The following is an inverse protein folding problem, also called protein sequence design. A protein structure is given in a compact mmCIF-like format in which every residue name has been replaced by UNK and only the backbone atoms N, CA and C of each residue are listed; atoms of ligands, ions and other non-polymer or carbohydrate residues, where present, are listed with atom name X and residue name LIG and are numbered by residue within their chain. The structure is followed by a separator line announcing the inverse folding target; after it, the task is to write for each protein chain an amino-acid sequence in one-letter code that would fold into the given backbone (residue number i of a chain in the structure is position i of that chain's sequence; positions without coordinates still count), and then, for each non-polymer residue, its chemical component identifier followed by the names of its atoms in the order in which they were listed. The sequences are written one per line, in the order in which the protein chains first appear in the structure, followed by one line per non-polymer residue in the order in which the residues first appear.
data_IF_722222978439
#
_entry.id   IF_722222978439
#
_cell.length_a   1.000
_cell.length_b   1.000
_cell.length_c   1.000
_cell.angle_alpha   90.00
_cell.angle_beta   90.00
_cell.angle_gamma   90.00
#
_symmetry.space_group_name_H-M   'P 1'
#
loop_
_entity.id
_entity.type
_entity.pdbx_description
1 polymer ?
#
# COMPACT_ATOMS: atom_id res chain seq x y z
N UNK A 1 34.20 -49.70 67.97
CA UNK A 1 33.93 -48.43 66.90
C UNK A 1 33.44 -48.98 65.57
N UNK A 2 32.53 -49.03 65.43
CA UNK A 2 31.77 -49.16 64.08
C UNK A 2 31.56 -48.14 63.24
N UNK A 3 33.16 -47.83 61.91
CA UNK A 3 32.68 -47.17 60.95
C UNK A 3 31.38 -47.25 60.49
N UNK A 4 30.70 -46.45 60.15
CA UNK A 4 29.17 -46.28 58.91
C UNK A 4 29.77 -45.55 57.42
N UNK A 5 29.86 -46.54 56.60
CA UNK A 5 30.42 -45.53 55.75
C UNK A 5 29.20 -45.20 54.63
N UNK A 6 28.87 -43.64 54.99
CA UNK A 6 27.71 -43.32 53.55
C UNK A 6 28.10 -43.09 52.21
N UNK A 7 27.15 -43.80 51.37
CA UNK A 7 27.20 -43.49 50.29
C UNK A 7 26.21 -42.70 49.81
N UNK A 8 26.70 -41.42 49.14
CA UNK A 8 25.97 -40.37 48.36
C UNK A 8 26.16 -40.57 47.19
N UNK A 9 25.12 -41.38 46.31
CA UNK A 9 24.66 -41.23 45.38
C UNK A 9 24.32 -39.67 45.07
N UNK A 10 24.97 -39.35 43.87
CA UNK A 10 24.93 -37.84 43.26
C UNK A 10 23.55 -38.59 42.18
N UNK A 11 22.65 -38.06 42.05
CA UNK A 11 21.76 -38.51 41.02
C UNK A 11 21.69 -37.57 39.79
N UNK A 12 22.44 -36.78 38.71
CA UNK A 12 22.59 -35.85 38.14
C UNK A 12 20.87 -36.10 37.10
N UNK A 13 19.91 -35.50 37.54
CA UNK A 13 18.98 -35.16 37.07
C UNK A 13 18.83 -34.98 35.30
N UNK A 14 19.45 -35.43 34.52
CA UNK A 14 19.53 -34.66 32.80
C UNK A 14 17.86 -34.02 32.67
N UNK A 15 17.68 -32.86 32.98
CA UNK A 15 16.14 -32.25 32.29
C UNK A 15 16.63 -32.36 31.00
N UNK A 16 15.97 -32.85 29.62
CA UNK A 16 15.66 -32.86 28.25
C UNK A 16 14.58 -31.84 28.03
N UNK A 17 15.37 -30.82 28.21
CA UNK A 17 14.26 -29.96 27.08
C UNK A 17 14.12 -30.24 26.25
N UNK A 18 13.18 -30.67 26.00
CA UNK A 18 12.23 -31.18 24.27
C UNK A 18 12.27 -30.10 23.71
N UNK A 19 13.17 -29.25 23.15
CA UNK A 19 12.77 -28.25 22.28
C UNK A 19 11.70 -28.53 21.03
N UNK A 20 10.62 -28.35 21.25
CA UNK A 20 9.85 -28.99 20.12
C UNK A 20 9.79 -27.34 18.90
N UNK A 21 10.90 -27.67 18.32
CA UNK A 21 10.95 -27.14 16.99
C UNK A 21 9.82 -27.29 16.39
N UNK A 22 9.46 -26.66 15.64
CA UNK A 22 8.42 -26.92 14.83
C UNK A 22 8.95 -27.30 13.39
N UNK A 23 8.02 -28.56 12.91
CA UNK A 23 8.44 -29.25 11.41
C UNK A 23 8.81 -28.52 10.45
N UNK A 24 9.27 -28.27 9.17
CA UNK A 24 9.37 -27.76 8.10
C UNK A 24 7.78 -27.85 7.68
N UNK A 25 7.24 -29.14 7.64
CA UNK A 25 6.04 -29.28 6.71
C UNK A 25 4.43 -28.22 8.14
N UNK A 26 4.83 -28.00 9.11
CA UNK A 26 4.30 -27.06 10.11
C UNK A 26 4.10 -25.78 9.54
N UNK A 27 5.32 -25.46 9.23
CA UNK A 27 5.83 -23.89 8.43
C UNK A 27 5.26 -23.94 7.23
N UNK A 28 5.54 -24.57 6.53
CA UNK A 28 4.53 -24.71 5.30
C UNK A 28 3.33 -24.63 5.07
N UNK A 29 2.60 -25.27 5.59
CA UNK A 29 1.32 -25.62 6.19
C UNK A 29 0.86 -24.17 6.40
N UNK A 30 1.29 -23.81 7.33
CA UNK A 30 1.20 -22.00 8.40
C UNK A 30 1.32 -20.99 6.65
N UNK A 31 2.06 -21.38 5.98
CA UNK A 31 2.47 -20.01 4.64
C UNK A 31 1.09 -20.46 4.01
N UNK A 32 1.20 -21.43 3.38
CA UNK A 32 -0.11 -21.81 2.59
C UNK A 32 -1.62 -21.40 3.00
N UNK A 33 -1.97 -21.29 4.13
CA UNK A 33 -2.82 -20.83 5.30
C UNK A 33 -2.81 -19.32 5.46
N UNK A 34 -1.78 -18.83 5.17
CA UNK A 34 -1.55 -17.21 5.21
C UNK A 34 -1.79 -16.77 3.73
N UNK A 35 -1.11 -17.83 2.66
CA UNK A 35 -1.60 -17.24 1.28
C UNK A 35 -2.78 -17.08 0.94
N UNK A 36 -3.73 -18.06 1.47
CA UNK A 36 -5.06 -18.48 1.12
C UNK A 36 -5.99 -16.91 1.72
N UNK A 37 -5.29 -16.58 3.13
CA UNK A 37 -5.92 -15.23 3.55
C UNK A 37 -5.27 -13.97 2.80
N UNK A 38 -4.65 -13.98 2.01
CA UNK A 38 -3.94 -12.90 1.43
C UNK A 38 -2.81 -12.53 2.05
N UNK A 39 -2.52 -12.99 3.33
CA UNK A 39 -1.37 -12.63 4.51
C UNK A 39 0.18 -12.77 4.18
N UNK A 40 0.32 -12.51 3.10
CA UNK A 40 1.65 -12.27 1.97
C UNK A 40 2.72 -11.86 3.20
N UNK A 41 2.84 -11.00 4.62
CA UNK A 41 3.72 -10.80 5.54
C UNK A 41 4.00 -12.12 6.13
N UNK A 42 2.88 -13.00 6.47
CA UNK A 42 3.29 -14.28 7.42
C UNK A 42 3.38 -15.07 6.74
N UNK A 43 2.70 -15.11 5.19
CA UNK A 43 3.46 -15.81 3.98
C UNK A 43 4.70 -16.23 3.74
N UNK A 44 5.68 -14.68 3.39
CA UNK A 44 6.91 -14.14 3.43
C UNK A 44 7.49 -15.06 4.86
N UNK A 45 7.03 -14.69 5.84
CA UNK A 45 7.80 -15.09 7.45
C UNK A 45 8.25 -16.38 7.44
N UNK A 46 6.77 -17.26 6.85
CA UNK A 46 6.77 -18.84 7.41
C UNK A 46 7.76 -19.33 6.15
N UNK A 47 7.35 -19.24 4.92
CA UNK A 47 8.50 -19.12 3.46
C UNK A 47 10.29 -19.26 3.76
N UNK A 48 10.23 -18.04 4.74
CA UNK A 48 11.83 -17.81 4.97
C UNK A 48 12.34 -18.80 6.41
N UNK A 49 11.30 -19.00 7.01
CA UNK A 49 11.81 -20.32 7.94
C UNK A 49 11.82 -21.12 7.59
N UNK A 50 10.96 -21.99 6.48
CA UNK A 50 11.18 -23.08 5.65
C UNK A 50 12.19 -23.02 5.11
N UNK A 51 12.81 -21.90 4.53
CA UNK A 51 14.43 -22.49 3.67
C UNK A 51 15.26 -22.19 4.96
N UNK A 52 15.54 -22.17 5.81
CA UNK A 52 16.40 -22.61 6.86
C UNK A 52 16.83 -24.30 6.92
N UNK A 53 15.27 -24.62 6.75
CA UNK A 53 15.30 -26.58 6.63
C UNK A 53 16.74 -26.80 5.25
N UNK A 54 16.15 -26.37 4.24
CA UNK A 54 17.10 -26.26 2.83
C UNK A 54 16.92 -25.24 2.24
N UNK A 55 18.29 -24.76 2.16
CA UNK A 55 18.72 -23.03 1.41
C UNK A 55 18.58 -23.59 0.17
N UNK A 56 18.84 -24.64 -0.29
CA UNK A 56 19.14 -25.17 -1.68
C UNK A 56 17.71 -25.20 -2.41
N UNK A 57 16.10 -25.06 -2.13
CA UNK A 57 15.07 -25.63 -2.12
C UNK A 57 14.75 -24.56 -3.09
N UNK A 58 14.45 -24.15 -4.41
CA UNK A 58 14.04 -23.11 -5.57
C UNK A 58 12.61 -23.08 -5.27
N UNK A 59 11.89 -23.78 -5.05
CA UNK A 59 10.44 -24.00 -4.70
C UNK A 59 9.90 -22.76 -2.93
N UNK A 60 10.28 -23.51 -2.43
CA UNK A 60 10.00 -22.36 -0.99
C UNK A 60 10.67 -21.35 -1.58
N UNK A 61 12.02 -20.96 -1.65
CA UNK A 61 12.48 -19.77 -2.34
C UNK A 61 11.82 -18.83 -2.80
N UNK A 62 11.12 -19.36 -4.10
CA UNK A 62 10.71 -18.66 -5.34
C UNK A 62 9.19 -18.51 -4.41
N UNK A 63 8.34 -18.83 -3.65
CA UNK A 63 7.06 -18.89 -2.84
C UNK A 63 7.45 -17.77 -1.38
N UNK A 64 8.66 -17.75 -1.36
CA UNK A 64 8.98 -16.40 -0.06
C UNK A 64 9.29 -15.23 -1.45
N UNK A 65 9.89 -15.03 -2.45
CA UNK A 65 9.79 -14.41 -3.51
C UNK A 65 8.72 -13.73 -3.62
N UNK A 66 7.90 -14.27 -3.86
CA UNK A 66 6.67 -13.91 -4.54
C UNK A 66 5.91 -13.51 -2.92
N UNK A 67 5.66 -14.24 -2.25
CA UNK A 67 4.90 -13.19 -1.09
C UNK A 67 5.96 -11.80 -0.35
N UNK A 68 7.07 -11.94 -0.49
CA UNK A 68 8.16 -10.92 -0.21
C UNK A 68 7.63 -9.37 -1.35
N UNK A 69 7.08 -10.10 -2.70
CA UNK A 69 7.20 -8.78 -3.81
C UNK A 69 5.28 -8.15 -3.54
N UNK A 70 4.44 -9.53 -3.06
CA UNK A 70 3.00 -8.84 -2.70
C UNK A 70 2.99 -8.25 -1.50
N UNK A 71 3.49 -8.61 -0.51
CA UNK A 71 3.79 -7.54 0.57
C UNK A 71 4.74 -6.30 -0.02
N UNK A 72 5.21 -6.28 -1.08
CA UNK A 72 5.95 -4.80 -1.15
C UNK A 72 7.55 -4.51 -0.61
N UNK A 73 8.05 -6.00 0.28
CA UNK A 73 9.43 -6.22 0.57
C UNK A 73 9.83 -6.01 -0.42
N UNK A 74 10.12 -5.79 -1.63
CA UNK A 74 11.20 -5.27 -2.69
C UNK A 74 12.20 -6.08 -2.93
N UNK A 75 13.19 -5.22 -1.93
CA UNK A 75 14.81 -5.99 -1.56
C UNK A 75 14.97 -7.19 -0.87
N UNK A 76 13.89 -7.65 -0.15
CA UNK A 76 13.92 -9.07 0.02
C UNK A 76 13.89 -10.11 -1.07
N UNK A 77 12.05 -9.49 -2.28
CA UNK A 77 11.83 -10.81 -3.04
C UNK A 77 13.34 -10.56 -4.07
N UNK A 78 13.69 -9.34 -4.04
CA UNK A 78 15.09 -8.99 -5.51
C UNK A 78 16.15 -10.01 -4.53
N UNK A 79 16.04 -10.25 -3.89
CA UNK A 79 17.27 -11.03 -3.06
C UNK A 79 17.39 -12.72 -3.58
N UNK A 80 15.84 -13.14 -3.09
CA UNK A 80 15.17 -14.49 -3.01
C UNK A 80 15.22 -15.08 -4.67
N UNK A 81 14.63 -14.09 -5.77
CA UNK A 81 14.63 -14.31 -6.76
C UNK A 81 15.47 -14.60 -7.93
N UNK A 82 16.33 -13.19 -7.32
CA UNK A 82 17.96 -13.45 -7.86
C UNK A 82 18.30 -14.57 -7.55
N UNK A 83 18.38 -15.31 -6.76
CA UNK A 83 19.01 -16.88 -5.93
C UNK A 83 17.73 -17.91 -6.71
N UNK A 84 16.73 -17.41 -7.15
CA UNK A 84 16.00 -18.35 -7.62
C UNK A 84 16.60 -18.59 -9.92
N UNK A 85 16.82 -17.79 -10.27
CA UNK A 85 16.98 -17.18 -11.65
C UNK A 85 18.87 -17.60 -11.67
N UNK A 86 19.03 -17.34 -10.52
CA UNK A 86 20.84 -17.95 -10.63
C UNK A 86 21.21 -19.41 -10.91
N UNK A 87 20.12 -20.39 -10.12
CA UNK A 87 20.37 -21.67 -9.99
C UNK A 87 18.86 -22.29 -11.03
N UNK A 88 17.70 -21.60 -11.74
CA UNK A 88 16.97 -22.50 -12.48
C UNK A 88 17.64 -22.94 -13.12
N UNK A 89 18.38 -24.04 -13.53
CA UNK A 89 19.48 -24.58 -14.38
C UNK A 89 18.28 -25.56 -15.54
N UNK A 90 17.16 -25.83 -15.19
CA UNK A 90 16.07 -26.73 -15.90
C UNK A 90 15.14 -25.71 -16.55
N UNK A 91 15.03 -24.27 -15.93
CA UNK A 91 14.40 -23.16 -16.42
C UNK A 91 12.54 -23.79 -16.18
N UNK A 92 12.51 -24.42 -14.64
CA UNK A 92 11.20 -24.72 -13.70
C UNK A 92 10.72 -23.26 -13.55
N UNK A 93 11.40 -22.18 -13.36
CA UNK A 93 10.67 -20.96 -13.17
C UNK A 93 10.85 -19.83 -13.73
N UNK A 94 10.34 -20.36 -15.08
CA UNK A 94 10.30 -19.05 -16.24
C UNK A 94 9.26 -17.85 -16.08
N UNK A 95 8.94 -17.38 -14.64
CA UNK A 95 8.13 -16.43 -14.48
C UNK A 95 9.17 -15.57 -13.44
N UNK A 96 10.13 -16.04 -12.60
CA UNK A 96 10.50 -15.36 -12.01
C UNK A 96 11.87 -14.34 -12.72
N UNK A 97 12.45 -14.50 -13.98
CA UNK A 97 12.75 -13.61 -14.43
C UNK A 97 12.38 -11.74 -14.43
N UNK A 98 10.40 -11.93 -14.81
CA UNK A 98 9.52 -10.99 -14.86
C UNK A 98 9.97 -10.50 -13.22
N UNK A 99 9.25 -11.42 -12.34
CA UNK A 99 9.20 -10.56 -11.38
C UNK A 99 10.66 -10.10 -10.09
N UNK A 100 11.69 -10.64 -10.79
CA UNK A 100 12.92 -10.28 -10.45
C UNK A 100 12.76 -8.73 -10.64
N UNK A 101 12.84 -8.38 -12.13
CA UNK A 101 12.67 -7.03 -12.82
C UNK A 101 11.69 -6.62 -11.99
N UNK A 102 10.60 -6.81 -11.70
CA UNK A 102 9.66 -6.26 -11.11
C UNK A 102 9.82 -5.74 -9.77
N UNK A 103 10.51 -6.04 -8.89
CA UNK A 103 10.73 -6.03 -7.29
C UNK A 103 12.02 -4.86 -7.82
N UNK A 104 12.74 -4.86 -8.82
CA UNK A 104 13.92 -4.00 -9.39
C UNK A 104 13.22 -2.49 -9.71
N UNK A 105 12.42 -2.92 -10.44
CA UNK A 105 12.01 -1.66 -10.68
C UNK A 105 11.47 -0.70 -10.09
N UNK A 106 10.20 -1.71 -9.44
CA UNK A 106 9.98 -0.76 -8.00
C UNK A 106 10.90 -0.13 -7.25
N UNK A 107 11.85 -0.51 -7.06
CA UNK A 107 12.98 0.38 -6.04
C UNK A 107 14.10 1.13 -7.43
N UNK A 108 13.72 1.54 -8.25
CA UNK A 108 14.64 2.46 -9.62
C UNK A 108 15.79 1.68 -9.74
N UNK A 109 15.90 0.41 -9.83
CA UNK A 109 16.87 -0.51 -10.34
C UNK A 109 16.76 -0.56 -11.63
N UNK A 110 16.37 0.34 -12.44
CA UNK A 110 16.65 0.50 -14.12
C UNK A 110 16.84 -0.53 -14.95
N UNK A 111 18.44 -0.03 -15.03
CA UNK A 111 19.12 -1.05 -15.78
C UNK A 111 19.30 -2.59 -15.31
N UNK A 112 19.00 -3.02 -14.14
CA UNK A 112 18.88 -4.39 -13.75
C UNK A 112 17.07 -4.59 -14.00
N UNK A 113 16.29 -4.19 -14.30
CA UNK A 113 14.82 -4.50 -14.42
C UNK A 113 14.69 -4.93 -15.41
N UNK A 114 15.09 -3.38 -16.44
CA UNK A 114 15.04 -3.75 -18.25
C UNK A 114 15.85 -4.95 -18.72
N UNK A 115 17.21 -5.26 -17.77
CA UNK A 115 17.74 -6.69 -18.79
C UNK A 115 17.16 -7.70 -18.23
N UNK A 116 16.35 -8.05 -16.98
CA UNK A 116 15.40 -9.37 -16.33
C UNK A 116 14.30 -9.24 -17.37
N UNK A 117 13.37 -8.51 -17.58
CA UNK A 117 12.49 -8.02 -18.30
C UNK A 117 12.96 -8.52 -19.78
N UNK A 118 14.01 -7.84 -20.43
CA UNK A 118 14.87 -8.40 -22.05
C UNK A 118 15.15 -10.10 -21.90
N UNK A 119 15.42 -10.62 -20.43
CA UNK A 119 15.86 -12.37 -20.35
C UNK A 119 14.11 -12.68 -20.49
N UNK A 120 13.31 -12.45 -19.60
CA UNK A 120 12.08 -13.02 -19.67
C UNK A 120 11.31 -13.16 -21.12
N UNK A 121 11.15 -12.05 -22.05
CA UNK A 121 10.52 -12.14 -23.25
C UNK A 121 11.95 -12.56 -24.20
N UNK A 122 12.78 -13.00 -24.15
CA UNK A 122 13.76 -13.67 -24.63
C UNK A 122 13.94 -15.16 -24.98
N UNK A 123 13.51 -15.31 -23.28
CA UNK A 123 13.41 -17.12 -22.62
C UNK A 123 11.56 -17.64 -23.53
N UNK A 124 10.64 -16.63 -24.11
CA UNK A 124 9.82 -16.72 -23.73
C UNK A 124 8.96 -16.52 -25.58
N UNK A 125 10.22 -16.04 -26.49
CA UNK A 125 9.68 -16.11 -27.75
C UNK A 125 8.65 -16.52 -28.40
N UNK A 126 7.75 -15.55 -29.06
CA UNK A 126 6.49 -15.93 -29.88
C UNK A 126 5.47 -16.22 -28.55
N UNK A 127 5.48 -16.21 -27.77
CA UNK A 127 4.57 -15.85 -26.68
C UNK A 127 3.78 -14.73 -26.70
N UNK A 128 2.50 -14.10 -26.88
CA UNK A 128 1.89 -13.28 -27.08
C UNK A 128 0.99 -12.85 -25.67
N UNK A 129 1.30 -13.62 -24.69
CA UNK A 129 0.56 -12.96 -23.33
C UNK A 129 0.42 -11.81 -22.86
N UNK A 130 -0.58 -11.49 -22.27
CA UNK A 130 -0.77 -9.76 -21.03
C UNK A 130 0.99 -9.58 -20.85
N UNK A 131 1.55 -10.80 -19.74
CA UNK A 131 2.83 -10.71 -19.34
C UNK A 131 3.81 -10.24 -20.18
N UNK A 132 4.21 -10.72 -21.38
CA UNK A 132 4.69 -10.21 -22.66
C UNK A 132 4.74 -8.70 -22.85
N UNK A 133 3.49 -8.29 -23.28
CA UNK A 133 3.19 -6.99 -23.44
C UNK A 133 3.58 -6.16 -22.21
N UNK A 134 3.16 -6.35 -21.14
CA UNK A 134 3.41 -5.54 -19.67
C UNK A 134 4.70 -5.57 -19.61
N UNK A 135 5.92 -6.75 -19.66
CA UNK A 135 7.03 -6.67 -19.63
C UNK A 135 7.74 -5.30 -20.97
N UNK A 136 7.32 -5.34 -21.79
CA UNK A 136 7.44 -4.46 -22.90
C UNK A 136 7.00 -3.04 -22.58
N UNK A 137 5.97 -2.68 -22.16
CA UNK A 137 5.50 -1.59 -21.48
C UNK A 137 6.73 -1.57 -20.45
N UNK A 138 6.92 -2.10 -19.20
CA UNK A 138 7.64 -1.78 -18.31
C UNK A 138 9.31 -0.91 -18.80
N UNK A 139 9.25 -1.58 -19.93
CA UNK A 139 11.11 -1.38 -20.53
C UNK A 139 10.44 -0.37 -20.90
N UNK A 140 9.63 0.51 -21.53
CA UNK A 140 9.91 1.55 -22.14
C UNK A 140 9.44 2.23 -21.14
N UNK A 141 8.61 1.76 -20.33
CA UNK A 141 8.34 3.62 -18.88
C UNK A 141 9.83 3.69 -18.72
N UNK A 142 10.73 2.36 -18.35
CA UNK A 142 11.89 2.51 -17.76
C UNK A 142 12.96 3.26 -18.56
N UNK A 143 12.62 3.08 -20.29
CA UNK A 143 13.33 4.21 -20.98
C UNK A 143 12.94 5.38 -20.89
N UNK A 144 12.17 5.97 -20.88
CA UNK A 144 11.42 6.86 -20.63
C UNK A 144 11.78 7.75 -19.14
N UNK A 145 12.05 6.89 -17.53
CA UNK A 145 12.41 7.50 -16.94
C UNK A 145 13.84 7.69 -16.61
N UNK A 146 14.42 6.89 -17.94
CA UNK A 146 15.99 7.10 -17.56
C UNK A 146 16.40 8.28 -18.09
N UNK A 147 15.61 8.71 -19.78
CA UNK A 147 15.80 9.56 -20.87
C UNK A 147 15.12 11.13 -19.61
N UNK A 148 14.01 10.92 -19.13
CA UNK A 148 13.64 12.27 -18.18
C UNK A 148 13.72 12.12 -16.93
N UNK A 149 14.80 11.29 -16.35
CA UNK A 149 14.97 11.34 -14.98
C UNK A 149 15.45 12.94 -14.49
N UNK A 150 15.54 12.98 -12.90
CA UNK A 150 15.59 14.27 -12.61
C UNK A 150 16.97 14.65 -12.41
N UNK A 151 17.03 16.07 -12.05
CA UNK A 151 15.91 17.29 -12.18
C UNK A 151 15.68 17.92 -13.01
N UNK A 152 14.19 18.41 -12.86
CA UNK A 152 13.67 19.26 -13.59
C UNK A 152 14.51 20.80 -12.79
N UNK A 153 15.05 21.77 -14.21
CA UNK A 153 15.54 22.52 -14.53
C UNK A 153 15.25 23.68 -13.46
N UNK A 154 15.78 24.29 -12.60
CA UNK A 154 15.01 25.25 -11.72
C UNK A 154 13.72 24.70 -10.40
N UNK A 155 13.70 23.31 -10.07
CA UNK A 155 13.08 22.85 -8.88
C UNK A 155 13.90 22.65 -8.33
N UNK A 156 13.77 22.93 -6.99
CA UNK A 156 14.57 22.01 -5.17
C UNK A 156 13.57 21.25 -4.95
N UNK A 157 14.14 19.66 -4.79
CA UNK A 157 13.27 19.28 -3.85
C UNK A 157 14.07 18.96 -2.04
N UNK A 158 13.28 19.36 -1.64
CA UNK A 158 14.02 19.29 -0.12
C UNK A 158 12.94 18.38 0.34
N UNK A 159 14.21 17.13 1.26
CA UNK A 159 13.16 16.40 2.26
C UNK A 159 12.46 17.23 3.68
N UNK A 160 11.60 17.13 3.65
CA UNK A 160 10.97 17.84 5.17
C UNK A 160 11.33 17.80 6.70
N UNK A 161 12.38 16.84 6.69
CA UNK A 161 12.70 15.92 8.07
C UNK A 161 12.10 14.87 8.27
N UNK A 162 12.37 14.24 9.59
CA UNK A 162 12.06 13.23 10.08
C UNK A 162 10.54 13.09 10.28
N UNK A 163 10.22 14.25 10.64
CA UNK A 163 8.41 14.45 11.52
C UNK A 163 7.68 14.42 10.87
N UNK A 164 8.06 14.61 9.33
CA UNK A 164 7.02 14.24 7.89
C UNK A 164 7.70 13.25 7.30
N UNK A 165 9.05 12.79 6.52
CA UNK A 165 9.05 11.87 5.94
C UNK A 165 9.46 10.69 6.69
N UNK A 166 8.96 9.76 7.34
CA UNK A 166 9.43 9.06 8.15
C UNK A 166 9.43 7.22 7.22
N UNK A 167 10.70 6.44 7.81
CA UNK A 167 10.28 5.03 7.44
C UNK A 167 8.97 4.50 6.86
N UNK A 168 7.98 4.93 7.48
CA UNK A 168 6.59 4.75 7.11
C UNK A 168 5.98 5.62 5.71
N UNK A 169 4.81 4.97 5.25
CA UNK A 169 4.51 5.41 4.16
C UNK A 169 3.84 6.89 4.69
N UNK A 170 3.85 8.51 3.55
CA UNK A 170 3.21 9.55 3.97
C UNK A 170 2.84 9.92 2.82
N UNK A 171 1.27 10.12 2.57
CA UNK A 171 0.13 10.81 1.46
C UNK A 171 -0.53 11.67 2.05
N UNK A 172 -0.71 11.58 0.46
CA UNK A 172 -2.02 12.70 0.41
C UNK A 172 -1.61 14.07 1.31
N UNK A 173 -0.68 14.87 0.72
CA UNK A 173 -0.03 15.90 1.36
C UNK A 173 -1.25 17.14 0.66
N UNK A 174 -1.88 17.75 1.13
CA UNK A 174 -2.53 19.39 0.93
C UNK A 174 -2.10 19.91 1.52
N UNK A 175 -2.07 21.48 0.86
CA UNK A 175 -1.99 22.83 1.97
C UNK A 175 -3.13 23.36 1.65
N UNK A 176 -3.33 23.99 3.10
CA UNK A 176 -4.55 24.62 3.17
C UNK A 176 -4.11 25.61 4.31
N UNK A 177 -4.68 26.95 3.74
CA UNK A 177 -3.56 28.63 4.08
C UNK A 177 -2.36 27.81 4.86
N UNK A 178 -1.59 28.34 5.87
CA UNK A 178 -0.22 28.08 6.10
C UNK A 178 0.26 26.64 6.92
N UNK A 179 -0.80 25.58 6.74
CA UNK A 179 -0.98 24.38 6.91
C UNK A 179 -0.83 23.03 6.06
N UNK A 180 0.24 22.34 5.98
CA UNK A 180 0.04 20.88 5.34
C UNK A 180 -0.41 19.89 6.39
N UNK A 181 -1.49 19.52 5.69
CA UNK A 181 -2.06 18.16 6.31
C UNK A 181 -1.77 17.04 5.32
N UNK A 182 -1.36 16.15 6.12
CA UNK A 182 -1.36 14.21 5.25
C UNK A 182 -1.41 13.74 6.12
N UNK A 183 -1.73 11.89 5.70
CA UNK A 183 -1.45 10.94 6.41
C UNK A 183 -0.35 10.32 6.62
N UNK A 184 -0.33 9.61 7.48
CA UNK A 184 0.62 8.69 7.43
C UNK A 184 0.61 7.46 8.22
N UNK A 185 1.08 6.16 7.97
CA UNK A 185 0.63 4.83 7.89
C UNK A 185 1.86 4.47 8.94
N UNK A 186 1.71 5.16 10.25
CA UNK A 186 3.08 4.53 11.26
C UNK A 186 2.51 4.58 12.60
N UNK A 187 0.41 4.44 12.81
CA UNK A 187 0.03 3.99 14.21
C UNK A 187 -0.45 2.81 14.48
N UNK A 188 0.24 2.37 15.17
CA UNK A 188 -0.29 0.95 15.71
C UNK A 188 -1.43 0.75 16.36
N UNK A 189 -2.16 -0.57 16.40
CA UNK A 189 -3.27 -0.85 17.52
C UNK A 189 -3.11 -2.06 17.56
N UNK A 190 -2.89 -2.53 18.96
CA UNK A 190 -2.65 -3.50 19.83
C UNK A 190 -4.27 -4.30 19.93
N UNK A 191 -4.59 -5.29 19.02
CA UNK A 191 -5.76 -6.29 19.26
C UNK A 191 -4.80 -7.62 19.98
N UNK A 192 -5.81 -7.78 21.29
CA UNK A 192 -5.58 -9.32 22.28
C UNK A 192 -5.37 -10.27 21.78
N UNK A 193 -5.70 -11.12 20.67
CA UNK A 193 -5.57 -12.06 19.38
C UNK A 193 -4.98 -12.30 18.65
N UNK A 194 -4.48 -10.60 18.34
CA UNK A 194 -3.05 -10.65 17.19
C UNK A 194 -2.06 -10.87 17.27
N UNK A 195 -1.10 -11.84 16.67
CA UNK A 195 0.38 -11.72 16.91
C UNK A 195 1.47 -10.65 16.16
N UNK A 196 0.41 -9.60 15.70
CA UNK A 196 0.72 -8.85 14.87
C UNK A 196 -0.08 -7.15 15.02
N UNK A 197 0.08 -6.37 15.68
CA UNK A 197 -0.58 -5.12 15.86
C UNK A 197 -0.61 -4.90 14.05
N UNK A 198 -2.08 -4.29 14.21
CA UNK A 198 -2.91 -3.66 13.01
C UNK A 198 -1.91 -2.26 12.90
N UNK A 199 -1.39 -1.80 11.81
CA UNK A 199 -0.87 -0.36 11.76
C UNK A 199 -2.12 0.70 10.72
N UNK A 200 -2.27 1.88 11.63
CA UNK A 200 -3.45 2.60 10.80
C UNK A 200 -3.02 3.60 10.16
N UNK A 201 -3.29 4.52 9.64
CA UNK A 201 -3.00 5.93 8.98
C UNK A 201 -3.75 6.90 9.71
N UNK A 202 -3.07 7.85 10.20
CA UNK A 202 -3.72 9.08 11.07
C UNK A 202 -3.43 10.09 10.29
N UNK A 203 -3.96 11.44 10.34
CA UNK A 203 -4.05 12.46 9.38
C UNK A 203 -2.95 13.60 10.74
N UNK A 204 -2.27 14.03 9.96
CA UNK A 204 -1.45 15.17 10.76
C UNK A 204 -1.17 16.14 10.24
N UNK A 205 -0.98 17.43 10.81
CA UNK A 205 -0.39 18.95 10.30
C UNK A 205 0.50 19.33 10.37
N UNK A 206 1.15 19.83 9.70
CA UNK A 206 2.63 20.56 10.13
C UNK A 206 2.34 22.47 9.31
N UNK A 207 2.98 23.35 10.15
CA UNK A 207 2.63 24.65 10.27
C UNK A 207 4.38 25.40 10.37
N UNK A 208 4.53 25.71 8.89
CA UNK A 208 6.15 26.16 9.24
C UNK A 208 6.82 25.19 9.15
N UNK A 209 8.20 25.75 10.46
CA UNK A 209 9.06 25.23 11.12
C UNK A 209 8.61 23.98 12.33
N UNK A 210 6.97 23.84 12.55
CA UNK A 210 7.09 23.62 13.76
C UNK A 210 7.19 21.59 13.27
N UNK A 211 6.67 20.82 14.39
CA UNK A 211 6.94 19.65 14.49
C UNK A 211 5.62 18.79 14.05
N UNK A 212 5.64 18.34 13.38
CA UNK A 212 4.09 17.38 12.59
C UNK A 212 3.04 16.90 13.66
N UNK A 213 2.13 17.32 13.86
CA UNK A 213 0.83 16.80 14.74
C UNK A 213 -0.53 16.03 14.34
N UNK A 214 -0.96 15.37 15.35
CA UNK A 214 -1.90 14.77 14.71
C UNK A 214 -2.98 16.08 14.97
N UNK A 215 -3.92 15.70 14.23
CA UNK A 215 -4.79 16.65 14.25
C UNK A 215 -6.24 16.40 15.09
N UNK A 216 -6.64 17.37 15.50
CA UNK A 216 -7.92 17.07 16.52
C UNK A 216 -8.65 15.72 16.63
N UNK A 217 -8.39 15.17 17.87
CA UNK A 217 -8.33 13.91 18.25
C UNK A 217 -9.82 13.08 17.83
N UNK A 218 -11.01 14.35 17.63
CA UNK A 218 -12.09 13.69 17.18
C UNK A 218 -11.83 13.74 15.64
N UNK A 219 -11.06 13.97 15.16
CA UNK A 219 -11.06 13.47 13.79
C UNK A 219 -10.18 12.25 13.14
N UNK A 220 -9.65 12.24 13.90
CA UNK A 220 -8.77 10.87 13.86
C UNK A 220 -9.81 9.41 14.98
N UNK A 221 -10.34 9.02 14.15
CA UNK A 221 -10.96 7.73 15.12
C UNK A 221 -10.41 6.58 15.37
N UNK A 222 -10.22 5.71 16.41
CA UNK A 222 -9.78 5.43 17.22
C UNK A 222 -10.05 3.77 16.68
N UNK A 223 -9.29 2.82 16.14
CA UNK A 223 -9.56 1.48 15.43
C UNK A 223 -9.86 1.78 13.76
N UNK A 224 -9.85 3.10 13.06
CA UNK A 224 -10.06 2.59 11.78
C UNK A 224 -8.58 3.61 11.12
N UNK A 225 -8.65 3.35 9.99
CA UNK A 225 -7.51 4.16 8.72
C UNK A 225 -8.48 5.79 8.73
N UNK A 226 -7.71 7.05 8.85
CA UNK A 226 -8.26 8.29 8.45
C UNK A 226 -7.30 8.60 7.87
N UNK A 227 -7.81 9.26 6.26
CA UNK A 227 -6.42 9.65 5.22
C UNK A 227 -7.57 10.30 4.46
N UNK A 228 -6.57 10.62 2.70
CA UNK A 228 -7.23 11.24 1.85
C UNK A 228 -8.45 12.72 2.06
N UNK A 229 -7.88 13.57 2.69
CA UNK A 229 -8.48 14.46 2.85
C UNK A 229 -8.70 15.70 1.57
N UNK A 230 -9.49 16.46 1.56
CA UNK A 230 -9.83 17.76 -0.05
C UNK A 230 -10.63 18.63 1.07
N UNK A 231 -10.05 19.76 0.80
CA UNK A 231 -10.74 20.47 1.37
C UNK A 231 -11.68 21.30 0.09
N UNK A 232 -13.04 22.10 0.38
CA UNK A 232 -13.78 22.55 -0.98
C UNK A 232 -13.00 23.66 -0.76
N UNK A 233 -13.52 24.73 -1.97
CA UNK A 233 -13.03 25.71 -2.58
C UNK A 233 -12.13 26.96 -1.07
N UNK A 234 -13.27 27.27 -0.84
CA UNK A 234 -13.38 28.14 0.42
C UNK A 234 -12.69 27.99 1.56
N UNK A 235 -12.59 26.41 1.87
CA UNK A 235 -11.83 25.70 3.68
C UNK A 235 -12.48 25.89 4.50
N UNK A 236 -14.13 25.68 3.63
CA UNK A 236 -14.81 25.70 5.00
C UNK A 236 -15.99 24.57 5.14
N UNK A 237 -15.21 23.47 4.29
CA UNK A 237 -15.79 22.41 3.98
C UNK A 237 -14.32 20.87 3.79
N UNK A 238 -14.12 20.01 4.69
CA UNK A 238 -13.65 18.95 4.45
C UNK A 238 -14.08 17.33 4.34
N UNK A 239 -13.67 17.12 2.75
CA UNK A 239 -14.01 15.52 2.41
C UNK A 239 -12.85 14.96 3.05
N UNK A 240 -12.78 13.41 3.67
CA UNK A 240 -12.19 12.73 3.78
C UNK A 240 -12.65 11.13 3.75
N UNK A 241 -11.68 10.04 4.47
CA UNK A 241 -12.35 8.61 4.03
C UNK A 241 -11.26 8.26 5.48
N UNK A 242 -12.19 7.47 6.04
CA UNK A 242 -12.75 6.99 6.92
C UNK A 242 -12.47 5.18 6.44
N UNK A 243 -11.63 3.73 6.63
CA UNK A 243 -11.44 2.84 6.32
C UNK A 243 -11.21 1.76 7.35
N UNK A 244 -12.06 0.78 7.24
CA UNK A 244 -12.18 0.01 8.17
C UNK A 244 -11.13 -1.77 7.26
N UNK A 245 -10.74 -2.42 8.51
CA UNK A 245 -10.33 -3.99 7.82
C UNK A 245 -11.62 -4.54 7.97
N UNK A 246 -12.08 -4.96 6.39
CA UNK A 246 -13.15 -5.68 6.42
C UNK A 246 -12.30 -7.73 6.85
N UNK A 247 -11.26 -7.70 6.55
CA UNK A 247 -10.91 -9.04 7.15
C UNK A 247 -9.51 -8.79 7.63
N UNK A 248 -8.27 -9.68 7.84
CA UNK A 248 -6.73 -9.34 8.29
C UNK A 248 -5.96 -8.51 7.63
N UNK A 249 -6.77 -8.32 5.93
CA UNK A 249 -5.82 -7.83 4.92
C UNK A 249 -6.74 -5.86 4.17
N UNK A 250 -7.60 -6.85 4.16
CA UNK A 250 -8.76 -6.00 2.65
C UNK A 250 -8.94 -4.82 3.70
N UNK A 251 -9.35 -3.47 3.00
CA UNK A 251 -9.52 -2.26 3.64
C UNK A 251 -10.77 -1.84 2.65
N UNK A 252 -11.63 -1.47 3.41
CA UNK A 252 -13.11 -0.88 2.33
C UNK A 252 -12.94 0.29 3.50
N UNK A 253 -13.11 1.01 2.50
CA UNK A 253 -13.40 2.88 2.44
C UNK A 253 -14.60 3.36 2.44
N UNK A 254 -15.20 4.49 3.47
CA UNK A 254 -15.97 5.05 3.19
C UNK A 254 -15.82 6.62 3.26
N UNK A 255 -16.35 8.01 2.25
CA UNK A 255 -16.28 9.40 2.46
C UNK A 255 -16.94 10.03 3.30
N UNK A 256 -16.50 10.45 4.48
CA UNK A 256 -16.95 11.50 4.66
C UNK A 256 -17.06 12.92 4.60
N UNK A 257 -17.94 13.67 5.52
CA UNK A 257 -17.48 15.34 5.44
C UNK A 257 -17.72 15.79 6.99
N UNK A 258 -16.85 16.55 6.93
CA UNK A 258 -17.01 17.72 8.05
C UNK A 258 -16.98 19.08 7.78
N UNK A 259 -18.18 19.89 8.62
CA UNK A 259 -17.68 21.31 8.30
C UNK A 259 -16.79 22.05 9.57
N UNK A 260 -15.98 22.87 8.86
CA UNK A 260 -14.96 23.68 9.82
C UNK A 260 -16.03 25.04 10.23
N UNK A 261 -15.70 24.98 11.96
CA UNK A 261 -15.95 26.11 12.29
C UNK A 261 -15.47 27.42 12.25
N UNK A 262 -15.92 28.72 12.39
CA UNK A 262 -15.00 29.98 12.23
C UNK A 262 -13.81 29.98 13.50
N UNK A 263 -14.00 29.21 14.55
CA UNK A 263 -13.03 28.89 15.67
C UNK A 263 -11.73 27.88 15.11
N UNK A 264 -11.95 27.23 13.93
CA UNK A 264 -10.92 26.31 13.04
C UNK A 264 -11.24 24.88 13.96
N UNK A 265 -12.26 24.80 14.57
CA UNK A 265 -12.93 23.49 14.94
C UNK A 265 -13.74 22.49 14.20
N UNK A 266 -13.38 21.56 13.83
CA UNK A 266 -14.25 20.44 13.04
C UNK A 266 -15.78 19.89 13.50
N UNK A 267 -16.86 19.96 13.13
CA UNK A 267 -18.01 19.43 13.29
C UNK A 267 -18.20 18.00 13.56
N UNK A 268 -18.72 17.29 14.16
CA UNK A 268 -18.98 15.77 13.65
C UNK A 268 -18.70 15.22 12.37
N UNK A 269 -18.71 14.23 12.51
CA UNK A 269 -18.24 13.46 10.94
C UNK A 269 -19.79 13.19 10.48
N UNK A 270 -20.30 13.38 9.26
CA UNK A 270 -20.98 13.11 8.24
C UNK A 270 -20.78 11.93 6.94
N UNK A 271 -20.99 10.92 7.63
CA UNK A 271 -20.96 9.99 6.75
C UNK A 271 -21.56 10.18 5.25
N UNK A 272 -21.26 10.25 3.83
CA UNK A 272 -21.99 10.75 2.28
C UNK A 272 -22.53 9.58 1.97
N UNK A 273 -23.81 10.03 1.64
CA UNK A 273 -24.76 8.91 0.96
C UNK A 273 -24.32 7.67 0.56
N UNK A 274 -25.15 7.02 0.07
CA UNK A 274 -25.32 5.65 -0.34
C UNK A 274 -25.14 5.37 -1.66
N UNK A 275 -25.87 6.51 -2.22
CA UNK A 275 -24.70 6.23 -3.89
C UNK A 275 -23.56 7.12 -4.08
N UNK A 276 -23.18 8.25 -2.98
CA UNK A 276 -21.26 8.23 -2.92
C UNK A 276 -20.76 6.88 -2.31
N UNK A 277 -21.02 6.34 -1.52
CA UNK A 277 -20.63 5.60 -0.64
C UNK A 277 -21.36 4.14 -0.72
N UNK A 278 -21.24 3.36 -2.24
CA UNK A 278 -21.97 2.13 -2.49
C UNK A 278 -21.29 1.39 -1.56
N UNK A 279 -21.70 0.52 -0.69
CA UNK A 279 -21.96 -0.33 0.08
C UNK A 279 -21.04 -1.89 -0.24
N UNK A 280 -21.29 -2.25 -1.63
CA UNK A 280 -20.59 -3.33 -2.08
C UNK A 280 -19.56 -2.71 -2.57
N UNK A 281 -18.71 -1.40 -2.71
CA UNK A 281 -17.07 -0.87 -3.35
C UNK A 281 -16.70 -0.49 -2.15
N UNK A 282 -15.44 -0.17 -2.65
CA UNK A 282 -14.47 1.03 -1.92
C UNK A 282 -15.07 2.12 -2.09
N UNK A 283 -14.71 3.35 -1.49
CA UNK A 283 -14.86 4.73 -1.89
C UNK A 283 -13.86 5.76 -1.23
N UNK A 284 -13.09 6.10 -2.27
CA UNK A 284 -11.56 6.67 -1.57
C UNK A 284 -11.07 7.63 -1.94
N UNK A 285 -9.95 8.41 -1.59
CA UNK A 285 -9.30 9.50 -2.54
C UNK A 285 -10.08 10.42 -2.76
N UNK A 286 -10.92 11.08 -1.86
CA UNK A 286 -12.04 12.40 -2.47
C UNK A 286 -10.64 14.02 -2.90
N UNK A 287 -11.30 14.23 -4.17
CA UNK A 287 -10.63 15.31 -4.22
C UNK A 287 -11.51 16.62 -4.83
N UNK A 288 -11.53 18.03 -4.04
CA UNK A 288 -12.80 18.73 -4.70
C UNK A 288 -12.00 19.41 -5.88
N UNK A 289 -12.96 19.79 -6.83
CA UNK A 289 -12.82 21.13 -8.29
C UNK A 289 -13.72 21.99 -8.55
N UNK A 290 -13.49 22.41 -9.25
CA UNK A 290 -14.43 23.53 -9.41
C UNK A 290 -14.81 24.11 -10.97
N UNK A 291 -15.71 23.68 -11.44
CA UNK A 291 -16.35 23.91 -13.11
C UNK A 291 -16.74 25.39 -12.63
N UNK A 292 -16.21 26.57 -13.32
CA UNK A 292 -16.33 28.22 -13.48
C UNK A 292 -17.36 28.30 -14.57
N UNK A 293 -17.85 26.93 -15.19
CA UNK A 293 -18.87 27.17 -16.36
C UNK A 293 -20.28 27.09 -15.88
N UNK A 294 -20.08 26.05 -15.18
CA UNK A 294 -21.17 25.78 -13.92
C UNK A 294 -21.51 26.59 -12.60
N UNK A 295 -20.28 27.01 -12.36
CA UNK A 295 -20.06 27.47 -11.29
C UNK A 295 -20.57 26.78 -9.98
N UNK A 296 -19.82 25.86 -9.87
CA UNK A 296 -20.48 24.60 -9.05
C UNK A 296 -18.75 23.71 -8.67
N UNK A 297 -18.72 23.24 -7.67
CA UNK A 297 -17.96 22.72 -7.15
C UNK A 297 -18.24 20.95 -7.55
N UNK A 298 -16.94 20.20 -7.23
CA UNK A 298 -16.84 18.86 -7.99
C UNK A 298 -16.17 17.95 -7.07
N UNK A 299 -16.94 17.03 -6.77
CA UNK A 299 -16.31 16.08 -6.26
C UNK A 299 -15.76 15.03 -6.51
N UNK A 300 -14.76 15.00 -7.18
CA UNK A 300 -13.93 13.83 -7.83
C UNK A 300 -13.68 12.41 -6.44
N UNK A 301 -13.55 11.17 -6.78
CA UNK A 301 -13.55 10.24 -5.86
C UNK A 301 -13.08 8.74 -6.66
N UNK A 302 -12.86 7.77 -5.87
CA UNK A 302 -12.24 6.49 -6.68
C UNK A 302 -13.49 5.71 -5.81
N UNK A 303 -13.46 4.68 -6.67
CA UNK A 303 -14.87 3.09 -6.48
C UNK A 303 -14.72 2.77 -7.59
N UNK A 304 -14.47 1.12 -6.94
CA UNK A 304 -14.39 0.11 -7.25
C UNK A 304 -15.63 -0.49 -7.68
N UNK A 305 -17.29 -0.32 -7.62
CA UNK A 305 -17.84 -0.30 -7.87
C UNK A 305 -18.87 -0.44 -8.93
N UNK A 306 -19.48 -1.86 -9.31
CA UNK A 306 -20.56 -2.57 -10.12
C UNK A 306 -20.47 -1.69 -11.37
N UNK A 307 -20.07 -1.81 -12.65
CA UNK A 307 -20.45 -0.95 -13.90
C UNK A 307 -19.61 -0.19 -14.11
N UNK A 308 -18.33 -0.14 -13.77
CA UNK A 308 -17.36 1.00 -13.85
C UNK A 308 -16.76 0.26 -15.11
N UNK A 309 -15.34 0.89 -15.22
CA UNK A 309 -14.53 0.65 -16.76
C UNK A 309 -13.77 -0.45 -16.42
N UNK A 310 -12.88 -0.95 -14.91
CA UNK A 310 -11.89 -1.26 -14.72
C UNK A 310 -11.42 -1.87 -12.82
N UNK A 311 -10.60 -1.82 -12.72
CA UNK A 311 -10.46 -1.64 -10.73
C UNK A 311 -10.95 -1.00 -9.98
N UNK A 312 -10.00 0.21 -9.78
CA UNK A 312 -10.73 1.43 -9.45
C UNK A 312 -10.66 2.25 -10.33
N UNK A 313 -11.96 3.28 -10.83
CA UNK A 313 -12.19 3.93 -11.42
C UNK A 313 -12.54 5.41 -10.74
N UNK A 314 -11.84 6.27 -11.37
CA UNK A 314 -12.47 7.83 -10.94
C UNK A 314 -13.80 8.25 -11.47
N UNK A 315 -14.60 8.41 -10.11
CA UNK A 315 -16.06 8.74 -10.40
C UNK A 315 -15.89 10.92 -9.92
N UNK A 316 -17.31 11.46 -10.62
CA UNK A 316 -17.41 12.88 -10.17
C UNK A 316 -18.81 12.70 -9.91
N UNK A 317 -19.18 13.82 -8.97
CA UNK A 317 -20.91 14.47 -8.53
C UNK A 317 -20.08 16.22 -8.37
N UNK A 318 -21.51 16.53 -9.02
CA UNK A 318 -21.87 18.23 -8.56
C UNK A 318 -22.02 18.07 -6.88
N UNK A 319 -21.45 19.22 -6.11
CA UNK A 319 -22.19 19.79 -4.85
C UNK A 319 -23.27 20.98 -5.38
N UNK A 320 -23.90 20.79 -5.04
CA UNK A 320 -25.11 21.55 -5.20
C UNK A 320 -25.90 22.06 -4.02
N UNK A 321 -25.56 23.64 -3.20
CA UNK A 321 -26.77 24.01 -1.77
C UNK A 321 -25.72 22.90 -0.73
N UNK A 322 -24.45 22.62 -0.92
CA UNK A 322 -24.00 21.57 0.21
C UNK A 322 -24.79 20.16 0.13
N UNK A 323 -25.33 19.89 -0.84
CA UNK A 323 -25.70 18.42 -1.15
C UNK A 323 -24.96 17.98 -2.38
N UNK A 324 -24.67 16.93 -2.35
CA UNK A 324 -24.11 15.91 -3.46
C UNK A 324 -24.89 15.47 -4.49
N UNK A 325 -24.69 15.37 -5.75
CA UNK A 325 -25.16 14.73 -7.03
C UNK A 325 -24.74 13.44 -6.68
N UNK A 326 -25.72 12.42 -7.52
CA UNK A 326 -25.26 11.12 -7.69
C UNK A 326 -24.10 11.17 -8.56
N UNK A 327 -23.16 10.05 -8.36
CA UNK A 327 -21.91 10.09 -9.28
C UNK A 327 -21.95 9.62 -10.38
N UNK A 328 -20.93 10.18 -11.42
CA UNK A 328 -20.83 9.70 -12.91
C UNK A 328 -19.34 9.42 -13.29
N UNK A 329 -19.46 8.23 -13.83
CA UNK A 329 -18.36 7.21 -13.90
C UNK A 329 -17.30 8.25 -14.98
N UNK A 330 -16.04 8.57 -14.90
CA UNK A 330 -14.92 9.30 -15.65
C UNK A 330 -14.37 8.95 -16.66
N UNK A 331 -15.16 8.10 -17.78
CA UNK A 331 -14.80 7.05 -18.72
C UNK A 331 -14.14 7.63 -19.68
N UNK A 332 -13.43 8.77 -19.63
CA UNK A 332 -12.84 9.90 -20.85
C UNK A 332 -11.38 9.18 -20.09
N UNK A 333 -11.44 9.07 -19.23
CA UNK A 333 -9.81 8.64 -17.96
C UNK A 333 -9.56 7.26 -17.66
N UNK A 334 -10.88 6.80 -17.18
CA UNK A 334 -10.56 5.34 -16.28
C UNK A 334 -10.61 4.10 -18.04
N UNK A 335 -9.55 3.10 -17.43
CA UNK A 335 -8.86 2.16 -17.81
C UNK A 335 -9.64 0.89 -17.60
N UNK A 336 -9.07 -0.27 -17.88
CA UNK A 336 -9.40 -1.97 -17.23
C UNK A 336 -8.83 -1.80 -16.25
N UNK A 337 -7.75 -0.92 -15.82
CA UNK A 337 -7.14 -1.16 -14.53
C UNK A 337 -7.72 -0.12 -13.70
N UNK A 338 -6.04 0.38 -12.38
CA UNK A 338 -7.00 1.46 -11.49
C UNK A 338 -6.23 2.50 -12.24
N UNK A 339 -7.77 3.58 -11.77
CA UNK A 339 -7.03 5.15 -11.94
C UNK A 339 -7.22 5.63 -10.16
N UNK A 340 -6.34 6.06 -9.86
CA UNK A 340 -6.42 6.13 -8.17
C UNK A 340 -5.22 7.82 -7.84
N UNK A 341 -6.07 8.50 -6.88
CA UNK A 341 -5.52 9.21 -6.43
C UNK A 341 -5.36 10.94 -7.39
N UNK A 342 -7.15 11.28 -7.68
CA UNK A 342 -7.28 12.73 -8.25
C UNK A 342 -7.01 13.81 -7.54
N UNK A 343 -6.39 15.20 -8.22
CA UNK A 343 -5.87 15.54 -8.03
C UNK A 343 -6.53 16.92 -8.63
N UNK A 344 -7.15 17.78 -8.37
CA UNK A 344 -7.54 18.70 -9.10
C UNK A 344 -6.74 20.11 -8.51
N UNK A 345 -5.81 20.59 -9.33
CA UNK A 345 -5.26 21.60 -9.44
C UNK A 345 -5.84 23.01 -9.82
N UNK A 346 -7.01 23.41 -8.86
CA UNK A 346 -7.05 24.46 -9.21
C UNK A 346 -7.19 25.96 -9.76
N UNK A 347 -5.45 26.27 -9.81
CA UNK A 347 -4.88 27.16 -10.63
C UNK A 347 -4.98 27.16 -11.95
N UNK A 348 -5.07 25.99 -12.23
CA UNK A 348 -4.94 25.12 -13.90
C UNK A 348 -6.04 24.88 -14.11
N UNK A 349 -7.09 24.70 -13.45
CA UNK A 349 -8.34 23.79 -14.22
C UNK A 349 -7.80 22.04 -14.19
N UNK A 350 -6.95 21.98 -13.72
CA UNK A 350 -6.36 20.30 -14.52
C UNK A 350 -6.50 19.53 -13.10
N UNK A 351 -7.43 18.59 -13.38
CA UNK A 351 -7.15 16.95 -12.87
C UNK A 351 -5.67 15.99 -13.35
N UNK A 352 -5.01 15.68 -12.14
CA UNK A 352 -4.14 14.85 -12.44
C UNK A 352 -4.43 13.55 -11.48
N UNK A 353 -4.06 12.60 -11.90
CA UNK A 353 -4.57 11.23 -11.06
C UNK A 353 -2.78 10.06 -11.86
N UNK A 354 -3.13 8.93 -10.92
CA UNK A 354 -2.16 8.12 -11.74
C UNK A 354 -2.91 6.85 -12.17
N UNK A 355 -2.78 6.09 -13.30
CA UNK A 355 -3.18 4.64 -13.63
C UNK A 355 -1.75 3.60 -13.86
N UNK A 356 -1.90 2.82 -13.14
CA UNK A 356 -1.28 1.91 -13.58
C UNK A 356 -1.08 1.06 -15.07
N UNK A 357 -1.69 1.71 -15.85
CA UNK A 357 -1.83 1.11 -17.82
C UNK A 357 -0.40 1.04 -18.12
#
# INVERSE_FOLDING_TARGET
MKRKTLHITLLFFLFSQALNGQTLNAFLNAAEEALAEKDYYNAAYYYKTAIEFDTTDLNNRYAYADASLKFNAYAAAERAFQRVVDNDSEKAFALAPYKLAEAQHKMGKYEAAKRNYQLYISENEGDNSALISEAEKAINAINWAVDNGDPIDGVTISNLGGSVNTPYSEYNAIRSNDKIYYASHRFEFEEEDRKINRIFSKVLSKEGENEAALIDSSFNSSGAHVSNLAFNKDATKVFYTICEYENAFDIVCDIYSRNINDDGSWSSPMKLPDYINDSLATNTQPSVGYDADLDKEILYFVSDRIGGSGGLDIYYALIEDSEIGKPVNLKSVNTDLDEITPFFHSPTSTLYFSTNN
#
